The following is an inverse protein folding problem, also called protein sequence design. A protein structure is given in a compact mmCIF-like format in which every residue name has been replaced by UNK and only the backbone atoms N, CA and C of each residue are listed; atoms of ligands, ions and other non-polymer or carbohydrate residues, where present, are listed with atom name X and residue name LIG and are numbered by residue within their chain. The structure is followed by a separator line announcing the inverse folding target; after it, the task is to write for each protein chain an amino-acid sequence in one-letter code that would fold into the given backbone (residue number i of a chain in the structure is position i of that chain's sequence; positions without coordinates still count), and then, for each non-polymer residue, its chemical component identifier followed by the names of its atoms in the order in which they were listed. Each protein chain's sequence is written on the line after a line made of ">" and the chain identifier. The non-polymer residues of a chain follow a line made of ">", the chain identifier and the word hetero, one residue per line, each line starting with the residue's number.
data_IF_066543589976
#
_entry.id   IF_066543589976
#
_cell.length_a   1.000
_cell.length_b   1.000
_cell.length_c   1.000
_cell.angle_alpha   90.00
_cell.angle_beta   90.00
_cell.angle_gamma   90.00
#
_symmetry.space_group_name_H-M   'P 1'
#
loop_
_entity.id
_entity.type
_entity.pdbx_description
1 polymer ?
#
# COMPACT_ATOMS: atom_id res chain seq x y z
N UNK A 1 -0.68 -11.88 15.29
CA UNK A 1 -0.86 -10.39 14.94
C UNK A 1 -0.87 -9.85 16.41
N UNK A 2 0.83 -8.91 16.72
CA UNK A 2 1.36 -8.98 17.54
C UNK A 2 0.46 -7.39 18.22
N UNK A 3 -0.42 -6.63 17.58
CA UNK A 3 -1.10 -5.29 17.54
C UNK A 3 -2.59 -5.82 18.82
N UNK A 4 -1.64 -5.41 19.84
CA UNK A 4 -2.41 -5.28 20.97
C UNK A 4 -3.26 -3.91 21.68
N UNK A 5 -4.17 -3.35 20.99
CA UNK A 5 -4.41 -2.08 21.38
C UNK A 5 -5.29 -2.24 23.00
N UNK A 6 -4.57 -1.28 23.49
CA UNK A 6 -5.26 -1.37 25.29
C UNK A 6 -6.86 -0.98 24.79
N UNK A 7 -7.09 -1.42 25.61
CA UNK A 7 -8.73 -0.62 26.02
C UNK A 7 -10.16 -2.16 25.34
N UNK A 8 -11.27 -1.06 24.39
CA UNK A 8 -12.31 -1.45 24.37
C UNK A 8 -12.63 -0.89 23.19
N UNK A 9 -13.15 -1.35 21.52
CA UNK A 9 -13.25 -1.21 20.14
C UNK A 9 -14.58 0.16 20.38
N UNK A 10 -14.59 0.41 19.32
CA UNK A 10 -15.61 1.87 19.70
C UNK A 10 -17.25 0.85 18.66
N UNK A 11 -17.98 1.40 18.87
CA UNK A 11 -19.36 1.29 18.22
C UNK A 11 -18.81 1.33 16.82
N UNK A 12 -19.77 0.51 16.04
CA UNK A 12 -19.34 0.61 14.32
C UNK A 12 -18.19 0.20 13.85
N UNK A 13 -17.17 -0.06 14.79
CA UNK A 13 -15.76 -0.48 14.10
C UNK A 13 -15.44 -1.73 13.43
N UNK A 14 -14.97 -1.86 13.01
CA UNK A 14 -14.75 -3.20 11.89
C UNK A 14 -13.44 -3.79 12.77
N UNK A 15 -13.54 -5.10 12.77
CA UNK A 15 -12.66 -5.83 13.92
C UNK A 15 -12.32 -7.13 13.21
N UNK A 16 -11.36 -7.70 13.65
CA UNK A 16 -10.63 -9.08 12.95
C UNK A 16 -10.96 -10.25 14.13
N UNK A 17 -11.90 -10.98 14.07
CA UNK A 17 -12.37 -11.63 14.93
C UNK A 17 -12.12 -13.42 14.85
N UNK A 18 -11.88 -14.63 15.57
CA UNK A 18 -11.13 -15.92 15.30
C UNK A 18 -12.64 -16.55 16.25
N UNK A 19 -13.35 -17.55 15.33
CA UNK A 19 -14.12 -18.03 15.85
C UNK A 19 -13.87 -19.38 17.03
N UNK A 20 -14.35 -18.95 18.35
CA UNK A 20 -13.81 -20.14 19.68
C UNK A 20 -14.81 -20.99 19.65
N UNK A 21 -15.95 -21.00 19.70
CA UNK A 21 -17.19 -21.50 20.35
C UNK A 21 -18.36 -21.34 19.26
N UNK A 22 -19.21 -22.31 18.72
CA UNK A 22 -20.21 -22.06 18.27
C UNK A 22 -21.88 -22.60 19.19
N UNK A 23 -22.28 -21.99 19.67
CA UNK A 23 -23.51 -22.47 20.52
C UNK A 23 -24.73 -22.11 19.49
N UNK A 24 -26.17 -22.82 20.21
CA UNK A 24 -27.31 -22.84 18.91
C UNK A 24 -27.93 -21.25 19.04
N UNK A 25 -27.52 -20.28 19.40
CA UNK A 25 -28.40 -18.85 19.62
C UNK A 25 -26.88 -17.78 19.65
N UNK A 26 -26.04 -18.26 19.77
CA UNK A 26 -24.64 -17.08 20.22
C UNK A 26 -23.69 -18.26 19.61
N UNK A 27 -22.36 -17.01 18.42
CA UNK A 27 -20.85 -17.77 18.49
C UNK A 27 -20.11 -16.94 19.15
N UNK A 28 -19.03 -17.17 19.64
CA UNK A 28 -18.06 -16.45 20.32
C UNK A 28 -16.74 -16.63 20.05
N UNK A 29 -16.22 -15.27 19.67
CA UNK A 29 -15.12 -14.95 18.75
C UNK A 29 -14.16 -14.39 20.19
N UNK A 30 -13.07 -15.08 19.33
CA UNK A 30 -11.67 -13.93 19.63
C UNK A 30 -11.86 -13.12 18.74
N UNK A 31 -11.35 -11.58 19.66
CA UNK A 31 -10.90 -10.41 18.78
C UNK A 31 -9.81 -10.52 18.61
N UNK A 32 -8.34 -10.18 17.17
CA UNK A 32 -7.56 -10.37 17.43
C UNK A 32 -6.77 -8.86 18.18
N UNK A 33 -7.13 -7.85 17.65
CA UNK A 33 -6.87 -6.37 18.07
C UNK A 33 -6.92 -6.03 19.47
N UNK A 34 -8.18 -6.30 19.83
CA UNK A 34 -8.20 -6.19 21.41
C UNK A 34 -8.31 -7.75 21.79
N UNK A 35 -7.69 -7.59 23.05
CA UNK A 35 -7.65 -9.09 23.92
C UNK A 35 -8.74 -9.09 24.91
N UNK A 36 -9.42 -9.59 24.30
CA UNK A 36 -11.04 -9.74 24.46
C UNK A 36 -11.83 -10.65 23.75
N UNK A 37 -12.98 -10.94 24.29
CA UNK A 37 -13.97 -12.17 23.59
C UNK A 37 -15.00 -10.72 23.29
N UNK A 38 -15.49 -11.52 21.93
CA UNK A 38 -17.27 -10.92 21.40
C UNK A 38 -18.17 -12.29 20.94
N UNK A 39 -19.37 -11.45 21.13
CA UNK A 39 -20.75 -12.20 20.38
C UNK A 39 -20.90 -11.95 19.60
N UNK A 40 -21.49 -12.74 18.92
CA UNK A 40 -22.12 -12.41 17.73
C UNK A 40 -23.78 -13.26 17.77
N UNK A 41 -24.77 -12.50 18.18
CA UNK A 41 -26.49 -13.16 18.05
C UNK A 41 -26.63 -13.98 16.72
N UNK A 42 -27.21 -15.48 16.54
CA UNK A 42 -27.67 -15.58 15.72
C UNK A 42 -28.02 -14.99 14.13
N UNK A 43 -29.31 -13.61 14.85
CA UNK A 43 -29.91 -12.34 14.10
C UNK A 43 -28.91 -11.89 12.97
N UNK A 44 -27.66 -11.95 13.78
CA UNK A 44 -26.29 -11.07 13.20
C UNK A 44 -25.38 -11.45 12.23
N UNK A 45 -25.27 -13.19 12.37
CA UNK A 45 -24.31 -13.82 11.67
C UNK A 45 -24.75 -13.49 9.91
N UNK A 46 -26.18 -13.83 9.47
CA UNK A 46 -26.32 -13.74 7.83
C UNK A 46 -27.82 -12.89 8.15
N UNK A 47 -27.96 -12.19 6.65
CA UNK A 47 -28.89 -11.88 6.38
C UNK A 47 -29.99 -13.03 6.37
N UNK A 48 -31.09 -13.13 6.65
CA UNK A 48 -32.10 -14.05 6.07
C UNK A 48 -32.45 -14.96 7.30
N UNK A 49 -33.22 -16.81 7.02
CA UNK A 49 -33.68 -17.50 8.06
C UNK A 49 -32.38 -18.49 7.95
N UNK A 50 -31.51 -18.47 9.02
CA UNK A 50 -30.32 -19.67 9.13
C UNK A 50 -31.05 -20.61 9.70
N UNK A 51 -30.79 -21.98 8.93
CA UNK A 51 -31.43 -23.12 9.52
C UNK A 51 -30.42 -24.10 10.43
N UNK A 52 -28.78 -23.83 9.85
CA UNK A 52 -27.43 -24.17 10.24
C UNK A 52 -26.43 -23.48 10.71
N UNK A 53 -26.32 -22.72 11.42
CA UNK A 53 -25.08 -21.31 12.20
C UNK A 53 -23.68 -22.01 11.52
N UNK A 54 -23.59 -23.57 11.54
CA UNK A 54 -22.25 -24.09 11.31
C UNK A 54 -22.02 -23.81 9.34
N UNK A 55 -23.24 -23.71 8.50
CA UNK A 55 -22.89 -23.36 7.22
C UNK A 55 -22.56 -21.62 7.04
N UNK A 56 -22.43 -20.78 7.88
CA UNK A 56 -21.77 -19.51 7.73
C UNK A 56 -20.65 -19.34 8.76
N UNK A 57 -20.19 -20.26 9.74
CA UNK A 57 -19.26 -19.56 10.62
C UNK A 57 -18.58 -20.97 11.20
N UNK A 58 -17.16 -21.04 11.24
CA UNK A 58 -16.49 -22.62 11.40
C UNK A 58 -15.35 -22.47 12.43
N UNK A 59 -15.42 -23.48 13.78
CA UNK A 59 -14.56 -22.59 14.76
C UNK A 59 -12.93 -22.74 14.19
N UNK A 60 -12.49 -21.90 14.90
CA UNK A 60 -10.89 -21.64 14.65
C UNK A 60 -11.17 -20.56 12.95
N UNK A 61 -11.99 -20.70 12.45
CA UNK A 61 -11.96 -19.35 10.59
C UNK A 61 -11.57 -17.98 11.82
N UNK A 62 -11.14 -17.42 10.66
CA UNK A 62 -11.46 -15.63 11.12
C UNK A 62 -12.13 -15.17 10.05
N UNK A 63 -12.87 -14.33 11.23
CA UNK A 63 -13.72 -13.40 10.28
C UNK A 63 -13.81 -12.05 10.93
N UNK A 64 -14.46 -10.91 9.87
CA UNK A 64 -14.67 -9.62 10.01
C UNK A 64 -15.64 -9.27 10.90
N UNK A 65 -15.98 -8.81 11.92
CA UNK A 65 -16.99 -8.34 12.76
C UNK A 65 -17.04 -7.16 12.04
N UNK A 66 -18.16 -6.40 12.88
CA UNK A 66 -18.75 -4.73 12.92
C UNK A 66 -19.39 -4.73 14.55
N UNK A 67 -18.48 -3.99 14.96
CA UNK A 67 -18.31 -3.37 16.72
C UNK A 67 -20.69 -3.34 16.67
N UNK A 68 -21.17 -3.60 17.32
CA UNK A 68 -22.39 -3.47 17.46
C UNK A 68 -22.74 -2.51 19.07
N UNK A 69 -22.21 -3.06 20.36
CA UNK A 69 -22.34 -2.28 21.14
C UNK A 69 -21.58 -2.78 22.46
N UNK A 70 -20.86 -2.06 23.39
CA UNK A 70 -19.53 -2.57 23.97
C UNK A 70 -20.16 -1.95 25.55
N UNK A 71 -20.41 -3.05 26.26
CA UNK A 71 -20.42 -2.88 27.72
C UNK A 71 -19.26 -3.00 28.51
N UNK A 72 -18.68 -1.82 29.01
CA UNK A 72 -17.46 -1.51 29.51
C UNK A 72 -17.38 -2.30 30.84
N UNK A 73 -18.69 -2.19 31.65
CA UNK A 73 -18.39 -2.55 32.77
C UNK A 73 -18.18 -3.83 33.18
N UNK A 74 -19.20 -4.77 32.17
CA UNK A 74 -19.51 -6.24 31.98
C UNK A 74 -18.18 -6.97 30.74
N UNK A 75 -17.54 -6.13 30.21
CA UNK A 75 -16.55 -6.83 29.15
C UNK A 75 -17.53 -7.04 27.85
N UNK A 76 -18.88 -7.18 27.94
CA UNK A 76 -19.08 -7.76 26.96
C UNK A 76 -18.80 -7.16 25.34
N UNK A 77 -18.98 -7.59 24.18
CA UNK A 77 -18.44 -7.14 22.88
C UNK A 77 -19.97 -7.82 22.20
N UNK A 78 -20.55 -6.75 21.58
CA UNK A 78 -21.97 -7.25 20.81
C UNK A 78 -21.12 -6.94 19.13
N UNK A 79 -21.38 -8.13 18.52
CA UNK A 79 -20.64 -8.26 17.25
C UNK A 79 -21.87 -8.66 16.19
N UNK A 80 -21.49 -8.15 14.88
CA UNK A 80 -22.19 -8.32 13.32
C UNK A 80 -21.54 -8.68 12.38
N UNK A 81 -21.37 -10.42 12.22
CA UNK A 81 -21.02 -10.56 10.74
C UNK A 81 -21.71 -9.80 9.19
N UNK A 82 -23.17 -9.76 9.37
CA UNK A 82 -24.08 -9.57 8.71
C UNK A 82 -24.09 -8.02 8.09
N UNK A 83 -23.70 -7.21 8.58
CA UNK A 83 -23.45 -5.84 8.89
C UNK A 83 -22.09 -5.29 8.24
N UNK A 84 -21.29 -6.02 7.93
CA UNK A 84 -19.92 -6.31 6.89
C UNK A 84 -20.35 -5.90 5.62
N UNK A 85 -20.07 -4.90 5.04
CA UNK A 85 -20.06 -4.93 3.33
C UNK A 85 -18.85 -5.56 2.81
N UNK A 86 -18.87 -6.28 1.57
CA UNK A 86 -17.50 -6.73 0.99
C UNK A 86 -16.68 -5.73 0.29
N UNK A 87 -16.65 -4.73 0.69
CA UNK A 87 -16.32 -3.50 0.31
C UNK A 87 -15.46 -3.39 1.51
N UNK A 88 -16.22 -2.94 3.14
CA UNK A 88 -15.54 -3.12 4.10
C UNK A 88 -14.73 -4.55 4.30
N UNK A 89 -15.46 -5.54 4.02
CA UNK A 89 -14.47 -6.28 4.29
C UNK A 89 -12.69 -6.71 3.97
N UNK A 90 -12.55 -6.11 2.42
CA UNK A 90 -11.52 -6.14 1.58
C UNK A 90 -10.74 -5.22 2.52
N UNK A 91 -11.14 -3.91 2.25
CA UNK A 91 -10.19 -3.01 2.96
C UNK A 91 -9.91 -3.22 4.60
N UNK A 92 -10.50 -3.77 5.24
CA UNK A 92 -10.08 -4.39 6.65
C UNK A 92 -8.91 -5.07 6.32
N UNK A 93 -9.61 -6.30 5.49
CA UNK A 93 -8.68 -7.80 5.15
C UNK A 93 -7.14 -6.99 4.75
N UNK A 94 -6.59 -5.92 3.94
CA UNK A 94 -5.85 -5.19 3.31
C UNK A 94 -5.14 -4.45 4.61
N UNK A 95 -5.72 -3.83 4.96
CA UNK A 95 -5.25 -3.09 6.13
C UNK A 95 -4.59 -4.22 7.37
N UNK A 96 -5.52 -5.47 7.66
CA UNK A 96 -4.48 -6.49 8.37
C UNK A 96 -3.25 -6.79 7.43
N UNK A 97 -3.54 -7.22 6.36
CA UNK A 97 -1.88 -8.05 5.70
C UNK A 97 -1.24 -7.05 5.75
N UNK A 98 -1.54 -5.56 5.85
CA UNK A 98 -0.31 -4.57 5.66
C UNK A 98 0.35 -4.40 7.26
N UNK A 99 -0.21 -4.98 8.19
CA UNK A 99 0.39 -4.53 9.72
C UNK A 99 0.80 -5.74 9.69
N UNK A 100 0.52 -7.50 8.91
CA UNK A 100 1.12 -8.42 9.44
C UNK A 100 2.59 -8.09 8.72
N UNK A 101 2.77 -7.47 7.49
CA UNK A 101 3.90 -7.28 6.85
C UNK A 101 4.95 -5.91 7.88
N UNK A 102 4.34 -4.94 7.82
CA UNK A 102 4.84 -4.23 9.09
C UNK A 102 5.47 -5.06 10.41
N UNK A 103 4.77 -6.26 10.60
CA UNK A 103 5.24 -6.92 11.68
C UNK A 103 6.89 -7.82 11.18
N UNK A 104 6.54 -8.57 10.53
CA UNK A 104 7.50 -9.03 9.58
C UNK A 104 8.96 -8.30 9.28
N UNK A 105 8.53 -6.99 8.90
CA UNK A 105 9.64 -6.14 9.23
C UNK A 105 10.13 -5.41 10.44
N UNK A 106 9.86 -5.65 11.21
CA UNK A 106 10.24 -5.22 12.32
C UNK A 106 10.89 -6.35 13.11
N UNK A 107 10.36 -7.97 12.59
CA UNK A 107 10.71 -9.25 12.92
C UNK A 107 12.32 -9.07 12.41
N UNK A 108 12.52 -8.92 10.57
CA UNK A 108 13.85 -8.91 10.29
C UNK A 108 14.83 -7.56 11.06
N UNK A 109 14.14 -6.57 10.96
CA UNK A 109 15.05 -5.25 11.56
C UNK A 109 15.63 -6.24 13.25
N UNK A 110 14.84 -6.51 14.14
CA UNK A 110 15.06 -7.33 15.26
C UNK A 110 16.27 -8.17 15.10
N UNK A 111 16.11 -9.04 14.39
CA UNK A 111 17.21 -10.02 13.68
C UNK A 111 18.45 -9.60 13.71
N UNK A 112 18.22 -8.83 12.72
CA UNK A 112 19.68 -7.39 12.31
C UNK A 112 20.49 -6.88 13.68
N UNK A 113 19.45 -6.31 14.41
CA UNK A 113 20.27 -6.07 15.43
C UNK A 113 20.44 -6.81 16.88
N UNK A 114 20.22 -8.36 16.36
CA UNK A 114 19.99 -8.86 17.37
C UNK A 114 19.58 -8.68 19.16
N UNK A 115 18.17 -7.90 18.69
CA UNK A 115 17.57 -7.87 19.94
C UNK A 115 15.99 -8.51 19.77
N UNK A 116 15.46 -8.79 20.96
CA UNK A 116 13.89 -9.04 21.43
C UNK A 116 13.15 -8.35 20.30
N UNK A 117 12.25 -8.96 19.10
CA UNK A 117 11.08 -8.95 18.53
C UNK A 117 10.38 -8.34 19.32
N UNK A 118 9.71 -8.64 20.31
CA UNK A 118 8.35 -8.11 21.18
C UNK A 118 9.51 -6.89 21.79
N UNK A 119 10.27 -6.59 22.28
CA UNK A 119 10.75 -5.31 23.17
C UNK A 119 10.74 -4.46 21.72
N UNK A 120 11.19 -4.43 20.63
CA UNK A 120 11.27 -3.82 19.36
C UNK A 120 9.55 -3.37 18.94
N UNK A 121 9.06 -4.39 18.99
CA UNK A 121 7.75 -3.94 18.59
C UNK A 121 6.73 -3.34 19.26
N UNK A 122 7.09 -3.33 21.13
CA UNK A 122 6.39 -2.96 21.92
C UNK A 122 7.27 -1.13 21.64
N UNK A 123 8.20 -1.05 21.65
CA UNK A 123 8.82 0.38 21.29
C UNK A 123 8.63 1.24 20.39
N UNK A 124 7.78 0.51 19.42
CA UNK A 124 7.45 0.77 17.90
C UNK A 124 6.26 1.46 18.36
N UNK A 125 5.49 0.68 18.73
CA UNK A 125 4.17 0.64 19.18
C UNK A 125 3.70 1.70 19.83
N UNK A 126 4.05 2.00 21.38
CA UNK A 126 4.27 2.93 21.57
C UNK A 126 4.55 4.27 21.14
N UNK A 127 5.42 4.31 20.24
CA UNK A 127 5.99 5.60 19.94
C UNK A 127 4.78 6.05 18.59
N UNK A 128 4.91 4.75 17.71
CA UNK A 128 4.28 5.54 16.27
C UNK A 128 2.33 4.84 16.49
N UNK A 129 2.16 4.03 17.52
CA UNK A 129 0.51 4.13 17.64
C UNK A 129 -0.03 5.71 18.42
N UNK A 130 0.68 6.56 18.84
CA UNK A 130 0.24 7.73 19.55
C UNK A 130 -0.25 8.78 18.75
N UNK A 131 0.55 8.65 17.55
CA UNK A 131 0.39 9.32 15.88
C UNK A 131 -0.40 8.88 14.61
N UNK A 132 -0.17 7.50 14.70
CA UNK A 132 -1.12 6.83 13.36
C UNK A 132 -1.59 5.70 13.83
N UNK A 133 -2.95 4.97 13.41
CA UNK A 133 -3.55 3.86 14.00
C UNK A 133 -3.19 2.56 13.52
N UNK A 134 -2.26 2.49 12.66
CA UNK A 134 -0.96 1.51 11.85
C UNK A 134 0.23 1.50 11.75
N UNK A 135 0.97 0.57 12.09
CA UNK A 135 2.84 0.98 11.93
C UNK A 135 2.53 0.94 10.27
N UNK A 136 2.13 -0.16 9.84
CA UNK A 136 2.33 0.45 8.03
C UNK A 136 2.80 1.70 7.82
N UNK A 137 1.27 2.44 8.30
CA UNK A 137 0.83 3.97 7.70
C UNK A 137 2.16 4.91 7.93
N UNK A 138 2.81 4.56 9.20
CA UNK A 138 4.21 5.54 9.66
C UNK A 138 5.16 4.58 8.66
N UNK A 139 5.53 3.34 8.62
CA UNK A 139 6.36 2.78 7.32
C UNK A 139 5.87 3.55 5.85
N UNK A 140 4.67 3.57 5.47
CA UNK A 140 4.88 4.42 4.09
C UNK A 140 5.08 5.51 4.27
N UNK A 141 5.23 6.41 5.00
CA UNK A 141 5.24 7.87 5.28
C UNK A 141 6.81 7.92 5.34
N UNK A 142 7.38 7.03 6.20
CA UNK A 142 8.89 7.26 6.27
C UNK A 142 9.57 6.82 5.01
N UNK A 143 8.97 6.18 3.77
CA UNK A 143 9.28 5.85 2.69
C UNK A 143 8.99 6.69 1.66
N UNK A 144 8.06 7.58 2.00
CA UNK A 144 7.79 9.03 0.71
C UNK A 144 8.24 9.84 1.71
N UNK A 145 9.14 9.69 2.87
CA UNK A 145 10.17 10.84 3.30
C UNK A 145 9.59 11.88 3.66
N UNK A 146 8.20 11.58 4.11
CA UNK A 146 7.22 12.63 5.56
C UNK A 146 7.43 12.99 6.84
N UNK A 147 8.27 11.15 7.46
CA UNK A 147 8.58 11.55 8.47
C UNK A 147 10.26 10.74 8.68
N UNK A 148 11.13 10.60 9.10
CA UNK A 148 12.28 10.74 10.16
C UNK A 148 12.39 9.50 11.12
N UNK A 149 12.54 8.25 10.79
CA UNK A 149 12.64 7.47 12.04
C UNK A 149 13.27 7.79 12.67
N UNK A 150 14.43 8.83 12.72
CA UNK A 150 15.09 9.39 14.08
C UNK A 150 14.71 9.92 15.14
N UNK A 151 13.90 10.72 14.89
CA UNK A 151 12.99 11.24 16.07
C UNK A 151 12.17 10.66 16.98
N UNK A 152 11.59 9.06 16.46
CA UNK A 152 11.19 8.53 17.49
C UNK A 152 12.41 6.84 17.95
N UNK A 153 13.38 6.73 17.20
CA UNK A 153 14.05 5.34 17.39
C UNK A 153 15.52 5.92 17.45
N UNK A 154 16.65 5.71 18.14
CA UNK A 154 18.19 5.59 18.08
C UNK A 154 18.46 4.89 16.89
N UNK A 155 19.41 6.35 16.54
CA UNK A 155 19.91 6.43 15.00
C UNK A 155 20.43 4.65 14.51
N UNK A 156 20.77 4.10 15.37
CA UNK A 156 20.76 2.38 15.13
C UNK A 156 20.10 1.75 14.63
N UNK A 157 19.11 1.78 15.21
CA UNK A 157 17.69 1.54 15.23
C UNK A 157 16.60 2.00 14.07
N UNK A 158 16.72 2.97 13.66
CA UNK A 158 16.32 4.07 12.89
C UNK A 158 16.97 3.98 11.42
N UNK A 159 18.06 3.56 11.23
CA UNK A 159 19.09 3.11 9.89
C UNK A 159 18.88 2.09 10.24
N UNK A 160 18.42 0.96 10.58
CA UNK A 160 18.29 -0.43 10.11
C UNK A 160 17.07 -0.67 9.72
N UNK A 161 15.94 -0.07 10.57
CA UNK A 161 14.28 0.08 9.70
C UNK A 161 14.29 0.52 8.32
N UNK A 162 14.78 1.42 8.44
CA UNK A 162 15.01 2.56 6.92
C UNK A 162 15.36 1.55 6.13
N UNK A 163 16.48 0.97 6.12
CA UNK A 163 17.16 0.24 4.85
C UNK A 163 15.98 -1.05 4.54
N UNK A 164 15.35 -2.07 5.78
CA UNK A 164 14.49 -3.08 5.50
C UNK A 164 13.40 -2.25 5.14
N UNK A 165 12.59 -1.72 5.49
CA UNK A 165 11.88 -0.63 5.25
C UNK A 165 11.87 -0.56 3.62
N UNK A 166 12.91 0.21 3.03
CA UNK A 166 13.26 0.38 1.70
C UNK A 166 13.14 -0.86 0.72
N UNK A 167 13.74 -1.89 1.46
CA UNK A 167 14.11 -3.07 0.55
C UNK A 167 12.46 -3.85 0.55
N UNK A 168 11.88 -3.55 1.73
CA UNK A 168 10.56 -3.99 1.61
C UNK A 168 9.40 -3.96 1.33
N UNK A 169 9.12 -2.34 1.43
CA UNK A 169 8.28 -1.25 0.58
C UNK A 169 8.75 -0.55 -0.23
N UNK A 170 8.37 -1.43 -1.74
CA UNK A 170 8.59 -0.49 -2.78
C UNK A 170 7.88 1.22 -2.70
N UNK A 171 8.55 2.11 -3.34
CA UNK A 171 8.09 3.73 -3.30
C UNK A 171 6.81 3.14 -4.05
N UNK A 172 5.55 3.93 -4.14
CA UNK A 172 4.78 4.14 -5.12
C UNK A 172 5.06 5.22 -6.16
N UNK A 173 5.52 4.32 -7.41
CA UNK A 173 6.20 4.97 -8.34
C UNK A 173 4.93 5.04 -9.02
N UNK A 174 4.78 6.75 -9.93
CA UNK A 174 3.49 6.77 -10.57
C UNK A 174 4.04 6.50 -11.82
N UNK A 175 4.15 6.01 -12.68
CA UNK A 175 4.47 5.80 -14.45
C UNK A 175 3.57 7.05 -15.12
N UNK A 176 4.28 8.36 -15.96
CA UNK A 176 3.79 8.92 -16.80
C UNK A 176 4.65 8.37 -18.06
N UNK A 177 3.49 8.08 -19.03
CA UNK A 177 4.11 7.71 -20.47
C UNK A 177 3.32 8.64 -21.35
N UNK A 178 4.61 9.11 -22.22
CA UNK A 178 4.18 10.20 -23.54
C UNK A 178 4.99 9.71 -24.79
N UNK A 179 4.02 9.47 -26.14
CA UNK A 179 4.08 9.46 -27.50
C UNK A 179 4.42 10.18 -27.97
N UNK A 180 6.61 9.93 -28.35
CA UNK A 180 6.75 11.07 -29.52
C UNK A 180 6.51 10.34 -31.20
N UNK A 181 6.39 10.91 -32.03
CA UNK A 181 6.14 10.12 -33.46
C UNK A 181 7.20 10.88 -34.33
N UNK A 182 8.54 10.95 -34.73
CA UNK A 182 9.47 11.20 -35.09
C UNK A 182 9.29 10.85 -36.67
N UNK A 183 9.67 11.78 -37.37
CA UNK A 183 9.93 11.68 -38.92
C UNK A 183 10.96 12.76 -39.50
N UNK A 184 11.90 12.01 -39.74
CA UNK A 184 13.13 12.74 -40.67
C UNK A 184 13.09 11.86 -42.19
N UNK A 185 13.60 12.70 -42.90
CA UNK A 185 13.52 12.85 -44.39
C UNK A 185 15.27 12.79 -45.06
N UNK A 186 16.37 13.33 -43.95
CA UNK A 186 17.71 13.79 -44.48
C UNK A 186 18.25 12.06 -44.45
N UNK A 187 19.39 12.15 -45.10
CA UNK A 187 20.20 10.82 -45.25
C UNK A 187 20.41 10.15 -44.23
N UNK A 188 21.08 11.37 -42.92
CA UNK A 188 21.47 11.13 -41.51
C UNK A 188 20.31 10.03 -40.69
N UNK A 189 19.25 10.51 -40.99
CA UNK A 189 18.18 10.51 -39.99
C UNK A 189 18.22 9.53 -38.79
N UNK A 190 18.51 8.67 -39.11
CA UNK A 190 18.78 7.51 -38.08
C UNK A 190 19.53 7.80 -37.30
N UNK A 191 20.46 8.33 -37.38
CA UNK A 191 22.14 8.86 -36.31
C UNK A 191 21.28 10.37 -35.70
N UNK A 192 20.67 11.24 -36.39
CA UNK A 192 19.85 12.48 -35.78
C UNK A 192 18.99 12.19 -34.78
N UNK A 193 18.21 10.89 -34.89
CA UNK A 193 17.01 10.63 -34.15
C UNK A 193 17.64 9.96 -32.79
N UNK A 194 18.96 9.17 -33.03
CA UNK A 194 19.67 8.12 -31.75
C UNK A 194 20.24 9.01 -30.51
N UNK A 195 20.78 10.57 -31.50
CA UNK A 195 21.52 11.30 -30.69
C UNK A 195 20.13 12.08 -29.63
N UNK A 196 19.40 12.55 -30.45
CA UNK A 196 17.98 12.90 -29.69
C UNK A 196 17.38 12.37 -28.75
N UNK A 197 17.34 11.24 -29.57
CA UNK A 197 17.25 10.25 -27.91
C UNK A 197 18.18 9.86 -26.91
N UNK A 198 19.57 9.97 -27.09
CA UNK A 198 20.82 9.96 -26.37
C UNK A 198 20.30 10.94 -24.68
N UNK A 199 19.94 11.82 -25.13
CA UNK A 199 19.37 13.20 -24.43
C UNK A 199 18.71 12.96 -22.90
N UNK A 200 17.84 11.84 -23.29
CA UNK A 200 17.27 11.36 -22.26
C UNK A 200 17.63 10.24 -20.91
N UNK A 201 19.01 9.64 -21.73
CA UNK A 201 19.66 9.41 -20.88
C UNK A 201 20.43 10.19 -19.80
N UNK A 202 20.15 12.05 -19.25
CA UNK A 202 20.63 12.52 -18.77
C UNK A 202 19.38 12.42 -17.23
N UNK A 203 18.60 11.84 -17.56
CA UNK A 203 17.29 11.64 -16.54
C UNK A 203 17.14 9.96 -15.89
N UNK A 204 17.77 9.39 -15.13
CA UNK A 204 17.93 8.15 -14.64
C UNK A 204 16.79 7.38 -14.77
N UNK A 205 15.66 8.37 -14.24
CA UNK A 205 14.63 7.91 -14.13
C UNK A 205 13.69 7.90 -15.25
N UNK A 206 13.90 7.83 -16.29
CA UNK A 206 13.56 8.00 -17.59
C UNK A 206 13.70 6.84 -18.83
N UNK A 207 12.28 5.85 -19.74
CA UNK A 207 12.94 4.76 -20.36
C UNK A 207 12.24 5.29 -21.34
N UNK A 208 12.78 4.75 -22.60
CA UNK A 208 12.37 4.69 -24.02
C UNK A 208 12.25 3.46 -24.32
N UNK A 209 11.03 3.22 -25.56
CA UNK A 209 10.33 2.14 -25.70
C UNK A 209 10.42 2.69 -27.07
N UNK A 210 11.01 2.03 -28.20
CA UNK A 210 10.35 2.20 -29.91
C UNK A 210 9.26 1.30 -29.85
N UNK A 211 8.19 2.19 -30.29
CA UNK A 211 6.90 1.12 -30.59
C UNK A 211 6.67 0.97 -32.54
N UNK A 212 7.59 1.04 -33.12
CA UNK A 212 7.96 1.07 -34.73
C UNK A 212 7.14 2.14 -35.79
N UNK A 213 7.82 2.08 -36.69
CA UNK A 213 7.18 3.59 -37.83
C UNK A 213 7.59 4.69 -37.14
N UNK A 214 8.98 5.13 -36.32
CA UNK A 214 9.09 6.00 -36.33
C UNK A 214 8.47 7.09 -34.85
N UNK A 215 7.56 5.71 -34.23
CA UNK A 215 7.19 6.31 -33.21
C UNK A 215 7.74 5.78 -31.88
N UNK A 216 8.16 6.16 -30.91
CA UNK A 216 8.94 6.05 -29.63
C UNK A 216 8.16 6.28 -28.38
N UNK A 217 8.14 5.76 -26.86
CA UNK A 217 6.94 6.39 -25.83
C UNK A 217 8.53 6.32 -25.23
N UNK A 218 8.13 7.36 -24.29
CA UNK A 218 8.83 7.58 -23.21
C UNK A 218 8.42 7.20 -21.96
N UNK A 219 8.69 6.99 -21.08
CA UNK A 219 8.03 6.42 -19.60
C UNK A 219 9.05 7.22 -18.36
N UNK A 220 8.30 8.00 -17.92
CA UNK A 220 9.14 8.57 -16.34
C UNK A 220 8.61 8.32 -15.43
N UNK A 221 9.42 7.55 -14.44
CA UNK A 221 9.17 6.30 -13.09
C UNK A 221 9.76 7.71 -12.30
N UNK A 222 8.87 8.04 -11.07
CA UNK A 222 8.96 8.56 -10.12
C UNK A 222 7.92 8.97 -8.60
N UNK A 223 7.96 9.17 -7.80
CA UNK A 223 7.09 9.71 -6.47
C UNK A 223 6.05 10.64 -7.08
N UNK A 224 5.93 11.63 -7.58
CA UNK A 224 5.81 12.88 -7.86
C UNK A 224 5.10 13.26 -9.30
N UNK A 225 3.66 12.99 -9.52
CA UNK A 225 3.28 13.61 -11.18
C UNK A 225 3.53 14.85 -11.32
N UNK A 226 3.50 15.87 -10.99
CA UNK A 226 4.25 17.57 -11.33
C UNK A 226 5.47 17.33 -12.02
N UNK A 227 6.17 16.46 -10.95
CA UNK A 227 7.32 16.43 -11.50
C UNK A 227 7.94 15.57 -12.21
N UNK A 228 7.53 14.72 -12.64
CA UNK A 228 7.19 13.73 -13.81
C UNK A 228 6.64 14.40 -15.13
N UNK A 229 5.86 15.14 -15.31
CA UNK A 229 4.88 15.39 -16.15
C UNK A 229 6.11 17.05 -16.45
N UNK A 230 6.61 17.62 -15.99
CA UNK A 230 7.84 18.63 -16.24
C UNK A 230 8.69 17.74 -16.77
N UNK A 231 9.42 16.79 -16.18
CA UNK A 231 10.40 15.83 -16.72
C UNK A 231 10.28 15.43 -17.98
N UNK A 232 8.88 14.93 -18.50
CA UNK A 232 8.38 14.31 -19.78
C UNK A 232 8.35 15.74 -20.97
N UNK A 233 7.86 16.96 -20.45
CA UNK A 233 7.78 18.30 -21.45
C UNK A 233 9.12 18.74 -21.72
N UNK A 234 9.93 18.42 -20.45
CA UNK A 234 10.96 18.97 -20.94
C UNK A 234 12.41 17.88 -21.70
N UNK A 235 11.96 16.55 -21.61
CA UNK A 235 12.68 16.03 -22.53
C UNK A 235 12.24 15.61 -24.04
N UNK A 236 10.68 15.62 -23.97
CA UNK A 236 9.96 15.75 -25.22
C UNK A 236 10.77 16.85 -26.18
N UNK A 237 10.19 18.39 -25.63
CA UNK A 237 10.92 19.65 -25.84
C UNK A 237 11.98 19.29 -26.96
N UNK A 238 13.13 19.25 -25.64
CA UNK A 238 14.57 18.91 -26.20
C UNK A 238 14.36 18.06 -27.76
N UNK A 239 13.80 17.01 -27.71
CA UNK A 239 13.65 16.25 -28.83
C UNK A 239 13.23 16.55 -29.92
N UNK A 240 11.87 17.22 -29.63
CA UNK A 240 11.28 17.96 -30.67
C UNK A 240 12.19 18.97 -31.31
N UNK A 241 12.93 20.05 -30.83
CA UNK A 241 14.00 20.98 -30.97
C UNK A 241 15.53 20.56 -32.05
N UNK A 242 15.44 19.32 -31.41
CA UNK A 242 16.36 18.51 -32.18
C UNK A 242 16.27 18.48 -33.20
N UNK A 243 15.35 18.01 -33.79
CA UNK A 243 14.19 17.32 -34.76
C UNK A 243 14.05 18.89 -35.74
N UNK A 244 13.35 19.13 -35.07
CA UNK A 244 12.97 20.28 -36.11
C UNK A 244 13.58 21.59 -36.59
N UNK A 245 15.23 21.52 -35.88
CA UNK A 245 16.54 22.25 -36.38
C UNK A 245 16.71 21.11 -37.64
N UNK A 246 16.16 19.81 -37.53
CA UNK A 246 16.99 18.95 -38.81
C UNK A 246 15.61 18.93 -39.89
N UNK A 247 14.88 19.70 -39.85
CA UNK A 247 13.74 19.65 -40.74
C UNK A 247 12.91 18.67 -40.42
N UNK A 248 12.61 17.74 -39.81
CA UNK A 248 11.82 16.63 -39.57
C UNK A 248 10.50 17.12 -38.63
N UNK A 249 9.47 16.36 -39.48
CA UNK A 249 8.63 16.53 -38.40
C UNK A 249 8.74 15.34 -37.19
N UNK A 250 8.38 16.23 -35.88
CA UNK A 250 8.07 15.81 -34.75
C UNK A 250 6.25 16.14 -34.16
N UNK A 251 5.80 14.72 -33.83
CA UNK A 251 4.95 14.83 -33.05
C UNK A 251 4.69 14.61 -32.09
N UNK A 252 4.27 14.96 -30.60
CA UNK A 252 4.06 14.60 -29.19
C UNK A 252 2.70 14.18 -28.62
N UNK A 253 2.22 13.28 -28.73
CA UNK A 253 0.95 12.80 -27.89
C UNK A 253 1.34 12.56 -26.52
N UNK A 254 0.73 13.20 -25.62
CA UNK A 254 0.32 13.08 -24.65
C UNK A 254 -0.54 11.64 -24.40
N UNK A 255 0.22 10.43 -23.87
CA UNK A 255 -0.48 9.48 -23.20
C UNK A 255 -1.43 9.64 -21.85
N UNK A 256 -2.96 10.15 -22.01
CA UNK A 256 -3.46 10.30 -20.59
C UNK A 256 -3.63 9.32 -19.77
N UNK A 257 -2.95 8.98 -18.87
CA UNK A 257 -3.15 8.35 -17.71
C UNK A 257 -2.68 7.03 -18.08
N UNK A 258 -1.26 6.08 -17.10
CA UNK A 258 -1.03 5.22 -16.94
C UNK A 258 -1.42 5.24 -15.21
N UNK A 259 -2.58 5.18 -15.02
CA UNK A 259 -2.82 4.85 -13.33
C UNK A 259 -1.73 3.64 -13.16
N UNK A 260 -1.09 3.61 -11.92
CA UNK A 260 -0.64 2.61 -11.29
C UNK A 260 -1.42 1.51 -11.01
N UNK A 261 -2.00 0.76 -11.97
CA UNK A 261 -1.98 -0.89 -12.11
C UNK A 261 -1.49 -1.28 -12.89
N UNK A 262 0.00 -1.39 -13.04
CA UNK A 262 0.71 -2.37 -13.30
C UNK A 262 0.64 -3.62 -12.45
N UNK A 263 -0.40 -3.94 -12.02
CA UNK A 263 0.23 -5.39 -11.58
C UNK A 263 0.72 -6.16 -12.87
N UNK A 264 1.97 -6.75 -11.73
CA UNK A 264 2.81 -8.53 -12.14
C UNK A 264 3.68 -8.48 -11.37
#
# INVERSE_FOLDING_TARGET
>A
MLLKRQGFPEESDLVMCTVTNIQHNSVFVSIHEYDKQGMITISEIAPGRIRNIRDYVLEGKVVICKVLNVNKERGYIDLSLRRVSEGQKRTKSDEIKQEQKAEKIIEIAAHALKMDFKLLYSQAADKLLQQYFYIYQAFDDVVNGTVDLNDYFDAKIAGTLKKTIFEKIKPKQIIVAGDLTLNLWEENGVEIVKDALMSIKEYPNAKISYLGGGKYRILVTGSEYKSLEKILKDSSDKIINVIKKHKGKAEYNRVKNISAEAES
#
